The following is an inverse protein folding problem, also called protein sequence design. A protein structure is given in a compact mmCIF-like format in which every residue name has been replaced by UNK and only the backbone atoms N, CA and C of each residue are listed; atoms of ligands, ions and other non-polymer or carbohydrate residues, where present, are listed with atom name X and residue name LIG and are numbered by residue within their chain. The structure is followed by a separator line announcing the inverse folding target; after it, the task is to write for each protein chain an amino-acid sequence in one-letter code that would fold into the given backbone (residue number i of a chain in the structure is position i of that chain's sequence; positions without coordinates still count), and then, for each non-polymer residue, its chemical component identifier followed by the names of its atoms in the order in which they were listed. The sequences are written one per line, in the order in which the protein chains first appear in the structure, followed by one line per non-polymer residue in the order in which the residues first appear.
data_IF_416740924970
#
_entry.id   IF_416740924970
#
_cell.length_a   1.000
_cell.length_b   1.000
_cell.length_c   1.000
_cell.angle_alpha   90.00
_cell.angle_beta   90.00
_cell.angle_gamma   90.00
#
_symmetry.space_group_name_H-M   'P 1'
#
loop_
_entity.id
_entity.type
_entity.pdbx_description
1 polymer ?
#
# COMPACT_ATOMS: atom_id res chain seq x y z
N UNK A 1 -6.64 -3.00 -5.16
CA UNK A 1 -6.74 -2.07 -3.91
C UNK A 1 -6.09 -0.43 -4.09
N UNK A 2 -7.31 0.42 -3.85
CA UNK A 2 -6.68 1.74 -3.68
C UNK A 2 -6.08 2.17 -2.75
N UNK A 3 -4.88 3.44 -2.68
CA UNK A 3 -4.50 3.39 -2.08
C UNK A 3 -3.53 4.89 -1.44
N UNK A 4 -3.27 5.76 -0.38
CA UNK A 4 -2.81 7.22 -0.79
C UNK A 4 -1.81 7.20 -0.04
N UNK A 5 -0.73 7.56 -1.04
CA UNK A 5 0.33 7.40 -0.68
C UNK A 5 1.24 9.00 -0.81
N UNK A 6 2.49 9.59 -0.43
CA UNK A 6 2.59 10.68 -0.94
C UNK A 6 2.93 11.11 -2.00
N UNK A 7 2.96 12.38 -2.32
CA UNK A 7 3.58 12.74 -3.53
C UNK A 7 4.97 12.28 -3.80
N UNK A 8 6.03 12.21 -2.58
CA UNK A 8 7.37 12.08 -3.19
C UNK A 8 7.58 10.60 -3.39
N UNK A 9 6.66 9.98 -2.68
CA UNK A 9 6.79 8.23 -3.28
C UNK A 9 6.02 7.64 -4.83
N UNK A 10 4.83 8.72 -4.63
CA UNK A 10 4.28 8.75 -6.55
C UNK A 10 5.33 8.65 -7.17
N UNK A 11 6.01 9.80 -7.19
CA UNK A 11 7.08 10.27 -7.92
C UNK A 11 8.28 9.65 -7.90
N UNK A 12 8.92 8.61 -6.72
CA UNK A 12 10.07 7.83 -6.40
C UNK A 12 9.86 6.43 -8.02
N UNK A 13 8.11 5.80 -7.31
CA UNK A 13 7.46 4.86 -8.29
C UNK A 13 7.78 5.26 -9.86
N UNK A 14 7.55 6.46 -9.90
CA UNK A 14 7.36 6.86 -11.08
C UNK A 14 8.89 6.64 -12.01
N UNK A 15 9.64 7.40 -10.82
CA UNK A 15 11.12 6.81 -11.64
C UNK A 15 11.42 5.63 -11.33
N UNK A 16 11.18 5.20 -10.73
CA UNK A 16 11.89 3.53 -10.99
C UNK A 16 11.43 2.37 -11.74
N UNK A 17 9.79 3.39 -12.50
CA UNK A 17 8.93 2.49 -13.43
C UNK A 17 9.90 2.94 -14.80
N UNK A 18 10.11 4.00 -15.10
CA UNK A 18 10.29 5.04 -15.62
C UNK A 18 12.05 4.24 -16.16
N UNK A 19 13.06 3.57 -14.98
CA UNK A 19 14.29 3.26 -15.16
C UNK A 19 14.00 1.72 -15.48
N UNK A 20 13.36 1.13 -14.60
CA UNK A 20 12.93 -0.24 -15.65
C UNK A 20 12.74 -0.87 -16.67
N UNK A 21 11.56 0.29 -17.12
CA UNK A 21 11.86 0.24 -19.25
C UNK A 21 12.44 0.24 -19.65
N UNK A 22 13.47 1.10 -19.29
CA UNK A 22 14.82 1.51 -20.04
C UNK A 22 15.61 0.41 -20.13
N UNK A 23 16.06 -0.24 -18.63
CA UNK A 23 17.00 -1.27 -18.52
C UNK A 23 16.56 -2.45 -19.19
N UNK A 24 14.72 -2.88 -19.78
CA UNK A 24 14.33 -3.49 -20.37
C UNK A 24 14.35 -3.26 -22.36
N UNK A 25 14.75 -2.05 -22.54
CA UNK A 25 14.62 -1.80 -23.60
C UNK A 25 15.82 -1.76 -24.22
N UNK A 26 17.03 -1.48 -23.35
CA UNK A 26 18.09 -1.10 -23.73
C UNK A 26 18.62 -2.83 -23.55
N UNK A 27 18.32 -3.84 -22.84
CA UNK A 27 18.73 -5.12 -23.04
C UNK A 27 18.31 -5.63 -23.92
N UNK A 28 16.91 -5.78 -24.49
CA UNK A 28 16.26 -5.85 -25.70
C UNK A 28 16.98 -5.56 -26.98
N UNK A 29 17.73 -4.10 -26.97
CA UNK A 29 18.30 -3.54 -27.95
C UNK A 29 19.93 -4.00 -28.26
N UNK A 30 20.52 -5.31 -27.08
CA UNK A 30 21.57 -6.01 -26.79
C UNK A 30 21.49 -7.00 -27.39
N UNK A 31 20.32 -7.67 -27.02
CA UNK A 31 19.94 -9.22 -27.94
C UNK A 31 19.16 -9.20 -29.22
N UNK A 32 19.48 -8.22 -29.70
CA UNK A 32 18.97 -8.14 -31.52
C UNK A 32 20.66 -7.75 -31.78
N UNK A 33 21.28 -7.07 -31.35
CA UNK A 33 22.67 -6.40 -31.42
C UNK A 33 23.29 -7.90 -31.58
N UNK A 34 22.90 -8.70 -30.85
CA UNK A 34 23.73 -10.12 -30.30
C UNK A 34 23.44 -11.72 -31.43
N UNK A 35 22.40 -10.95 -32.33
CA UNK A 35 22.28 -11.92 -33.79
C UNK A 35 20.50 -12.29 -33.44
N UNK A 36 20.07 -12.46 -32.32
CA UNK A 36 18.56 -12.96 -31.97
C UNK A 36 17.74 -11.68 -33.15
N UNK A 37 16.63 -12.26 -33.72
CA UNK A 37 15.56 -11.48 -34.45
C UNK A 37 14.48 -11.11 -33.45
N UNK A 38 13.40 -9.93 -33.66
CA UNK A 38 12.97 -8.78 -32.95
C UNK A 38 12.18 -9.93 -31.81
N UNK A 39 11.83 -11.07 -32.44
CA UNK A 39 10.56 -12.05 -31.46
C UNK A 39 11.23 -12.86 -30.54
N UNK A 40 12.74 -13.50 -31.45
CA UNK A 40 13.26 -13.94 -30.10
C UNK A 40 13.53 -13.32 -29.09
N UNK A 41 14.17 -11.99 -28.95
CA UNK A 41 15.01 -10.94 -28.30
C UNK A 41 13.06 -10.52 -27.15
N UNK A 42 11.98 -10.20 -27.54
CA UNK A 42 11.01 -10.62 -26.88
C UNK A 42 10.45 -11.49 -25.81
N UNK A 43 10.27 -12.95 -26.67
CA UNK A 43 10.17 -13.51 -26.01
C UNK A 43 11.39 -13.78 -24.68
N UNK A 44 12.53 -13.18 -25.03
CA UNK A 44 13.61 -14.03 -24.27
C UNK A 44 13.25 -12.75 -22.78
N UNK A 45 13.03 -11.49 -23.06
CA UNK A 45 12.75 -10.24 -22.19
C UNK A 45 11.91 -10.98 -21.53
N UNK A 46 10.44 -11.15 -21.98
CA UNK A 46 9.59 -11.80 -20.95
C UNK A 46 10.00 -12.44 -19.86
N UNK A 47 10.80 -13.71 -20.36
CA UNK A 47 11.19 -15.16 -19.41
C UNK A 47 11.90 -14.40 -17.96
N UNK A 48 12.53 -13.54 -18.66
CA UNK A 48 13.51 -12.81 -17.70
C UNK A 48 12.59 -11.76 -16.76
N UNK A 49 11.56 -11.25 -17.52
CA UNK A 49 11.19 -9.93 -16.81
C UNK A 49 10.58 -10.46 -15.13
N UNK A 50 10.52 -11.33 -14.71
CA UNK A 50 9.82 -11.68 -13.20
C UNK A 50 11.17 -11.20 -12.29
N UNK A 51 12.01 -12.02 -13.12
CA UNK A 51 13.41 -11.78 -12.26
C UNK A 51 14.22 -10.44 -12.36
N UNK A 52 14.15 -9.71 -13.12
CA UNK A 52 15.13 -8.37 -13.88
C UNK A 52 14.26 -7.45 -13.11
N UNK A 53 12.85 -7.37 -14.10
CA UNK A 53 12.15 -6.52 -14.20
C UNK A 53 11.03 -6.62 -13.74
N UNK A 54 10.46 -7.50 -12.41
CA UNK A 54 9.07 -7.42 -11.93
C UNK A 54 8.11 -6.06 -11.75
N UNK A 55 6.82 -6.74 -12.25
CA UNK A 55 6.25 -5.35 -12.08
C UNK A 55 6.16 -4.44 -10.98
N UNK A 56 5.72 -3.10 -11.11
CA UNK A 56 5.92 -2.09 -9.98
C UNK A 56 5.04 -2.86 -8.66
N UNK A 57 3.71 -3.13 -9.23
CA UNK A 57 2.59 -3.69 -7.97
C UNK A 57 3.57 -4.91 -6.93
N UNK A 58 4.55 -5.76 -7.77
CA UNK A 58 4.99 -6.74 -7.34
C UNK A 58 6.31 -6.28 -6.17
N UNK A 59 7.05 -5.02 -6.95
CA UNK A 59 7.88 -4.57 -6.04
C UNK A 59 7.35 -3.92 -5.16
N UNK A 60 6.15 -3.41 -5.04
CA UNK A 60 5.61 -2.87 -3.81
C UNK A 60 5.28 -3.58 -2.59
N UNK A 61 4.47 -5.07 -3.67
CA UNK A 61 3.92 -5.94 -2.37
C UNK A 61 4.93 -6.39 -1.35
N UNK A 62 6.68 -6.79 -2.49
CA UNK A 62 7.45 -6.95 -1.52
C UNK A 62 7.92 -6.19 -0.35
N UNK A 63 8.11 -4.75 -0.81
CA UNK A 63 8.41 -3.90 0.40
C UNK A 63 6.96 -3.91 1.65
N UNK A 64 5.86 -3.90 0.93
CA UNK A 64 4.49 -4.25 2.18
C UNK A 64 4.88 -5.79 3.04
N UNK A 65 5.58 -7.04 2.25
CA UNK A 65 5.06 -7.78 2.85
C UNK A 65 6.65 -7.75 4.20
N UNK A 66 7.44 -7.15 3.57
CA UNK A 66 8.46 -7.18 4.68
C UNK A 66 8.34 -5.96 6.37
N UNK A 67 6.99 -5.27 6.03
CA UNK A 67 7.16 -4.29 6.23
C UNK A 67 5.54 -4.98 7.80
N UNK A 68 4.99 -5.90 7.00
CA UNK A 68 4.23 -6.55 7.82
C UNK A 68 4.83 -8.01 8.50
N UNK A 69 6.16 -8.40 8.31
CA UNK A 69 6.70 -9.41 8.86
C UNK A 69 7.21 -8.60 9.82
N UNK A 70 7.57 -6.98 10.30
CA UNK A 70 8.29 -6.46 11.06
C UNK A 70 7.56 -6.97 12.91
N UNK A 71 8.18 -7.26 13.87
CA UNK A 71 7.70 -7.23 15.24
C UNK A 71 6.49 -6.64 15.52
N UNK A 72 6.25 -5.48 14.92
CA UNK A 72 4.99 -4.70 15.26
C UNK A 72 4.04 -4.89 14.91
N UNK A 73 3.65 -5.44 13.80
CA UNK A 73 2.99 -5.92 12.91
C UNK A 73 2.72 -6.90 12.48
N UNK A 74 3.82 -8.23 13.02
CA UNK A 74 3.79 -9.68 12.91
C UNK A 74 3.22 -10.36 13.91
N UNK A 75 1.89 -10.40 14.13
CA UNK A 75 1.19 -11.01 15.15
C UNK A 75 0.31 -12.19 14.39
N UNK A 76 0.11 -13.14 14.90
CA UNK A 76 -0.86 -13.84 14.71
C UNK A 76 -2.31 -13.70 14.81
N UNK A 77 -2.91 -12.57 13.99
CA UNK A 77 -4.12 -12.35 14.82
C UNK A 77 -5.44 -12.75 14.08
N UNK A 78 -6.33 -13.18 14.38
CA UNK A 78 -7.80 -13.95 14.55
C UNK A 78 -7.93 -13.23 13.13
N UNK A 79 -8.48 -13.75 11.94
CA UNK A 79 -8.93 -13.34 10.93
C UNK A 79 -10.34 -12.50 11.13
N UNK A 80 -10.59 -11.85 10.20
CA UNK A 80 -11.41 -10.55 10.64
C UNK A 80 -12.80 -11.39 10.56
N UNK A 81 -13.86 -11.46 11.34
CA UNK A 81 -15.38 -11.65 11.57
C UNK A 81 -16.13 -11.04 10.39
N UNK A 82 -17.08 -11.30 9.46
CA UNK A 82 -18.29 -11.01 8.36
C UNK A 82 -18.72 -9.56 9.02
N UNK A 83 -18.89 -9.58 10.23
CA UNK A 83 -19.69 -7.90 10.53
C UNK A 83 -18.11 -7.07 10.59
N UNK A 84 -16.77 -7.11 11.13
CA UNK A 84 -15.79 -6.45 11.02
C UNK A 84 -15.29 -5.80 9.12
N UNK A 85 -15.76 -6.78 8.39
CA UNK A 85 -15.32 -7.28 6.96
C UNK A 85 -16.33 -5.73 6.68
N UNK A 86 -17.99 -6.03 6.84
CA UNK A 86 -18.80 -5.04 6.32
C UNK A 86 -18.40 -3.83 7.59
N UNK A 87 -18.18 -3.74 8.46
CA UNK A 87 -17.54 -2.45 9.32
C UNK A 87 -16.67 -1.79 8.33
N UNK A 88 -15.25 -2.88 8.09
CA UNK A 88 -14.64 -2.03 7.15
C UNK A 88 -14.81 -1.54 5.96
N UNK A 89 -16.04 -1.95 5.01
CA UNK A 89 -16.12 -1.83 4.00
C UNK A 89 -17.20 -0.62 3.75
N UNK A 90 -17.88 -0.28 4.84
CA UNK A 90 -18.84 0.93 5.41
C UNK A 90 -18.01 1.86 6.07
N UNK A 91 -16.80 1.78 6.38
CA UNK A 91 -15.91 3.22 7.02
C UNK A 91 -15.85 3.83 6.01
N UNK A 92 -15.61 3.72 4.39
CA UNK A 92 -15.13 4.66 3.25
C UNK A 92 -13.14 4.95 3.97
N UNK A 93 -13.54 6.38 4.06
CA UNK A 93 -12.53 6.78 4.38
C UNK A 93 -12.37 6.98 5.83
N UNK A 94 -10.80 6.36 6.67
CA UNK A 94 -10.53 6.57 7.87
C UNK A 94 -10.57 7.36 7.96
N UNK A 95 -10.92 7.98 9.37
CA UNK A 95 -11.22 9.09 9.91
C UNK A 95 -10.09 9.88 10.38
N UNK A 96 -9.38 10.60 10.33
CA UNK A 96 -8.40 11.27 10.77
C UNK A 96 -7.55 12.67 9.59
N UNK A 97 -6.94 13.61 10.47
CA UNK A 97 -6.28 14.87 10.11
C UNK A 97 -5.40 14.33 8.48
N UNK A 98 -5.44 15.36 8.09
CA UNK A 98 -3.94 14.78 6.87
C UNK A 98 -3.43 15.05 6.95
N UNK A 99 -2.82 15.74 7.89
CA UNK A 99 -1.42 16.45 8.47
C UNK A 99 -0.55 16.91 8.05
N UNK A 100 -1.18 17.49 6.91
CA UNK A 100 -0.44 18.19 5.76
C UNK A 100 0.23 17.83 5.18
N UNK A 101 0.38 16.43 4.96
CA UNK A 101 0.75 15.59 3.77
C UNK A 101 0.04 16.08 2.37
N UNK A 102 0.69 15.89 1.35
CA UNK A 102 0.73 15.82 -0.03
C UNK A 102 0.25 14.45 -0.68
N UNK A 103 -1.24 14.16 -0.80
CA UNK A 103 -1.18 12.77 -0.78
C UNK A 103 -1.40 12.88 -2.23
N UNK A 104 -0.94 11.72 -3.16
CA UNK A 104 -1.74 10.83 -4.58
C UNK A 104 -2.16 9.55 -4.43
N UNK A 105 -3.29 9.49 -5.11
CA UNK A 105 -3.89 8.24 -5.30
C UNK A 105 -2.95 7.04 -6.04
N UNK A 106 -3.04 5.75 -5.63
CA UNK A 106 -2.51 5.28 -6.96
C UNK A 106 -3.62 3.76 -6.27
N UNK A 107 -3.26 2.54 -7.53
CA UNK A 107 -4.40 1.45 -7.76
C UNK A 107 -3.22 0.44 -7.61
N UNK A 108 -3.33 -0.84 -6.88
CA UNK A 108 -2.61 -1.59 -6.71
C UNK A 108 -3.30 -2.73 -7.01
N UNK A 109 -3.12 -3.95 -8.01
CA UNK A 109 -3.20 -5.46 -7.98
C UNK A 109 -2.04 -6.22 -6.97
N UNK A 110 -2.63 -5.93 -5.74
CA UNK A 110 -2.31 -6.84 -5.22
C UNK A 110 -2.65 -8.11 -5.14
N UNK A 111 -1.87 -9.52 -4.56
CA UNK A 111 -2.87 -10.54 -3.75
C UNK A 111 -3.66 -10.94 -3.02
N UNK A 112 -4.37 -11.30 -3.10
CA UNK A 112 -5.41 -11.67 -2.17
C UNK A 112 -5.77 -11.77 -0.87
N UNK A 113 -4.20 -12.59 -0.80
CA UNK A 113 -3.97 -13.20 0.54
C UNK A 113 -3.25 -11.91 1.43
N UNK A 114 -2.62 -10.84 0.54
CA UNK A 114 -1.33 -10.00 1.02
C UNK A 114 -2.66 -8.49 1.53
N UNK A 115 -3.31 -8.63 0.85
CA UNK A 115 -4.58 -7.29 1.08
C UNK A 115 -5.73 -8.08 1.94
N UNK A 116 -5.76 -9.30 2.01
CA UNK A 116 -5.93 -9.80 3.89
C UNK A 116 -5.80 -9.77 4.91
N UNK A 117 -4.64 -9.96 4.11
CA UNK A 117 -3.51 -9.61 5.89
C UNK A 117 -3.39 -7.90 6.19
N UNK A 118 -3.12 -7.49 5.35
CA UNK A 118 -2.61 -5.97 5.68
C UNK A 118 -4.30 -5.39 6.11
N UNK A 119 -5.39 -5.97 5.54
CA UNK A 119 -6.91 -5.58 6.47
C UNK A 119 -6.86 -5.95 7.51
N UNK A 120 -6.56 -7.00 8.03
CA UNK A 120 -6.46 -7.82 9.43
C UNK A 120 -5.90 -7.09 9.90
N UNK A 121 -4.43 -6.64 10.21
CA UNK A 121 -3.40 -6.35 10.78
C UNK A 121 -4.00 -4.86 10.87
N UNK A 122 -4.42 -3.81 9.84
CA UNK A 122 -5.06 -2.53 10.24
C UNK A 122 -6.44 -2.33 10.83
N UNK A 123 -6.80 -3.30 11.07
CA UNK A 123 -8.71 -3.47 11.85
C UNK A 123 -7.66 -4.01 13.55
N UNK A 124 -7.10 -4.50 13.12
CA UNK A 124 -6.78 -5.38 14.97
C UNK A 124 -5.86 -3.76 15.28
N UNK A 125 -4.98 -3.65 14.74
CA UNK A 125 -4.06 -2.06 15.22
C UNK A 125 -4.58 -1.24 16.05
N UNK A 126 -6.00 -0.91 15.55
CA UNK A 126 -6.95 -0.04 15.46
C UNK A 126 -8.41 -0.46 16.07
N UNK A 127 -8.24 -1.37 16.66
CA UNK A 127 -9.75 -2.02 17.04
C UNK A 127 -10.42 -0.80 17.73
N UNK A 128 -8.92 -0.45 19.27
CA UNK A 128 -9.62 0.16 20.69
C UNK A 128 -10.24 1.61 19.88
N UNK A 129 -9.22 2.03 18.53
CA UNK A 129 -9.48 3.42 18.97
C UNK A 129 -10.92 3.54 17.76
N UNK A 130 -11.14 2.41 17.03
CA UNK A 130 -12.32 2.50 15.97
C UNK A 130 -13.17 2.26 17.13
N UNK A 131 -13.26 1.47 18.26
CA UNK A 131 -14.52 1.32 19.05
C UNK A 131 -14.75 2.10 19.66
N UNK A 132 -14.06 3.03 20.72
CA UNK A 132 -14.03 4.06 21.01
C UNK A 132 -14.77 5.50 20.42
N UNK A 133 -14.17 5.55 18.79
CA UNK A 133 -14.96 6.41 17.64
C UNK A 133 -16.14 6.16 17.40
N UNK A 134 -16.73 4.68 18.01
CA UNK A 134 -17.95 4.70 17.09
C UNK A 134 -18.74 4.42 18.62
N UNK A 135 -18.13 4.36 19.64
CA UNK A 135 -19.06 4.32 21.45
C UNK A 135 -19.50 5.70 21.25
N UNK A 136 -18.80 6.79 21.00
CA UNK A 136 -18.92 8.39 21.65
C UNK A 136 -19.26 8.83 19.92
N UNK A 137 -19.73 7.98 19.26
CA UNK A 137 -20.70 8.52 17.77
C UNK A 137 -19.91 9.75 16.96
N UNK A 138 -18.04 9.52 17.49
CA UNK A 138 -17.40 10.73 16.90
C UNK A 138 -17.39 10.41 14.97
N UNK A 139 -17.70 9.24 14.92
CA UNK A 139 -17.62 8.80 12.69
C UNK A 139 -19.08 8.92 12.40
N UNK A 140 -19.63 8.91 11.16
CA UNK A 140 -20.81 8.63 10.52
C UNK A 140 -20.46 9.77 9.23
N UNK A 141 -21.44 9.94 8.62
CA UNK A 141 -21.67 11.10 7.94
C UNK A 141 -22.74 12.14 8.25
N UNK A 142 -22.50 13.35 8.00
CA UNK A 142 -23.31 14.33 8.30
C UNK A 142 -23.44 14.83 9.38
N UNK A 143 -22.60 14.53 10.35
CA UNK A 143 -22.84 15.09 12.04
C UNK A 143 -21.84 16.13 12.06
N UNK A 144 -22.53 16.98 12.46
CA UNK A 144 -21.90 18.40 13.17
C UNK A 144 -21.55 18.08 14.49
N UNK A 145 -19.79 17.57 14.71
CA UNK A 145 -19.29 17.83 16.13
C UNK A 145 -18.87 18.61 15.96
N UNK A 146 -19.20 18.99 17.92
CA UNK A 146 -18.54 20.19 18.69
C UNK A 146 -16.91 20.12 18.28
N UNK A 147 -16.51 21.27 19.06
CA UNK A 147 -15.18 21.42 18.64
C UNK A 147 -14.11 20.58 19.55
N UNK A 148 -14.99 20.27 20.92
CA UNK A 148 -14.58 19.46 21.79
C UNK A 148 -14.65 17.90 21.09
N UNK A 149 -15.37 17.34 20.63
CA UNK A 149 -15.56 16.28 19.72
C UNK A 149 -15.07 16.24 18.59
N UNK A 150 -14.22 17.31 17.82
CA UNK A 150 -13.38 16.88 16.71
C UNK A 150 -11.91 16.77 17.09
N UNK A 151 -11.62 17.71 18.71
CA UNK A 151 -10.38 16.88 19.13
C UNK A 151 -10.27 15.62 19.62
N UNK A 152 -11.40 15.30 20.19
CA UNK A 152 -11.04 14.24 20.79
C UNK A 152 -10.73 12.72 19.49
N UNK A 153 -12.08 13.01 18.55
CA UNK A 153 -12.04 12.42 17.16
C UNK A 153 -10.26 12.40 17.11
N UNK A 154 -9.97 13.55 16.79
CA UNK A 154 -8.44 13.84 15.88
C UNK A 154 -7.74 13.14 16.85
N UNK A 155 -7.66 12.97 17.90
CA UNK A 155 -6.41 12.54 18.96
C UNK A 155 -6.48 10.63 19.10
N UNK A 156 -7.98 10.42 18.57
CA UNK A 156 -8.38 9.26 18.69
C UNK A 156 -7.99 8.39 17.26
N UNK A 157 -8.37 9.23 16.16
CA UNK A 157 -7.68 9.65 14.81
C UNK A 157 -5.95 8.97 14.74
N UNK A 158 -5.11 9.65 15.24
CA UNK A 158 -3.66 9.54 15.23
C UNK A 158 -3.79 8.25 15.89
N UNK A 159 -3.88 7.41 16.30
CA UNK A 159 -4.08 5.85 17.37
C UNK A 159 -4.39 4.88 16.04
N UNK A 160 -5.02 5.52 15.16
CA UNK A 160 -5.62 4.25 13.96
C UNK A 160 -3.97 3.94 12.47
N UNK A 161 -4.48 2.75 12.41
CA UNK A 161 -3.27 2.50 11.58
C UNK A 161 -4.04 2.10 10.43
N UNK A 162 -4.35 3.04 9.47
CA UNK A 162 -5.52 2.77 8.52
C UNK A 162 -4.68 2.10 7.46
N UNK A 163 -5.31 1.10 6.33
CA UNK A 163 -3.66 0.56 5.42
C UNK A 163 -2.97 1.47 4.59
N UNK A 164 -3.51 2.29 4.22
CA UNK A 164 -2.72 3.22 3.53
C UNK A 164 -1.16 3.71 4.40
N UNK A 165 -1.40 4.00 6.04
CA UNK A 165 -0.46 4.19 6.89
C UNK A 165 0.47 3.18 6.80
N UNK A 166 0.31 2.17 6.87
CA UNK A 166 1.20 0.67 6.67
C UNK A 166 1.52 0.89 5.63
N UNK A 167 1.13 1.03 4.00
CA UNK A 167 1.73 1.33 2.70
C UNK A 167 3.27 2.15 2.66
N UNK A 168 2.59 3.22 3.58
CA UNK A 168 3.39 4.40 3.01
C UNK A 168 4.80 4.51 4.34
N UNK A 169 4.59 3.54 5.30
CA UNK A 169 5.70 2.58 5.53
C UNK A 169 6.57 1.87 5.08
N UNK A 170 5.66 1.20 4.68
CA UNK A 170 6.77 0.06 3.95
C UNK A 170 7.55 0.86 2.62
N UNK A 171 7.00 1.71 2.11
CA UNK A 171 7.77 2.66 1.16
C UNK A 171 8.48 3.01 1.53
N UNK A 172 8.15 3.63 2.62
CA UNK A 172 9.46 4.29 3.56
C UNK A 172 11.11 3.61 4.06
N UNK A 173 10.39 2.65 5.06
CA UNK A 173 11.01 1.58 6.21
C UNK A 173 12.14 0.69 4.55
N UNK A 174 11.36 0.28 3.49
CA UNK A 174 11.36 -0.68 2.83
C UNK A 174 11.69 -0.10 1.16
N UNK A 175 12.37 1.10 1.03
CA UNK A 175 11.92 1.55 -0.13
C UNK A 175 12.17 0.14 -1.48
N UNK A 176 11.12 0.50 -2.70
CA UNK A 176 11.17 -0.37 -3.55
C UNK A 176 12.47 -0.18 -4.26
N UNK A 177 12.95 -1.06 -5.26
CA UNK A 177 14.29 -1.22 -5.55
C UNK A 177 13.89 -1.84 -7.18
N UNK A 178 15.01 -1.96 -8.08
CA UNK A 178 14.60 -3.14 -9.04
C UNK A 178 16.21 -4.62 -8.34
N UNK A 179 15.98 -5.73 -8.84
CA UNK A 179 16.94 -6.72 -8.17
C UNK A 179 17.90 -6.22 -9.15
N UNK A 180 18.93 -6.46 -8.03
CA UNK A 180 20.54 -6.39 -8.90
C UNK A 180 20.78 -7.58 -9.91
#
# INVERSE_FOLDING_TARGET
MTVWITTAQASGLTLLDKRRRLEEQETKAQLIRSGLTSNEARIRIIRMRPEHWPALEDIVASSLRRRLADEDLARDWDPLTPDELDRLMLSGRWPGPNNGLRLAQRNYAFPVDLVRQLRTTAWRMSERALTELHERRLVGSGKKLTEEQRRVRDELALQLYPPARIVRQALTEYPPALPE
#
